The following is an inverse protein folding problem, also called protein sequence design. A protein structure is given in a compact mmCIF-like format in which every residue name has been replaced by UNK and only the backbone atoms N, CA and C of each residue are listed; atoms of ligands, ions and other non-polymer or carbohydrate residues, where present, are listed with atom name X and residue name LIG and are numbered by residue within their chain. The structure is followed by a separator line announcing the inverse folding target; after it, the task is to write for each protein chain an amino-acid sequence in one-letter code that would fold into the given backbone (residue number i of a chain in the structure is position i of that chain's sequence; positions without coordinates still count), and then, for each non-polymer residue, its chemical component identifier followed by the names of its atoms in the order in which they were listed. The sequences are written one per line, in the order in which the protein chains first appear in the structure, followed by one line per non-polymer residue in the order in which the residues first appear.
data_IF_059238864846
#
_entry.id   IF_059238864846
#
_cell.length_a   1.000
_cell.length_b   1.000
_cell.length_c   1.000
_cell.angle_alpha   90.00
_cell.angle_beta   90.00
_cell.angle_gamma   90.00
#
_symmetry.space_group_name_H-M   'P 1'
#
loop_
_entity.id
_entity.type
_entity.pdbx_description
1 polymer ?
#
# COMPACT_ATOMS: atom_id res chain seq x y z
N UNK A 1 19.13 13.21 10.95
CA UNK A 1 19.12 12.17 9.96
C UNK A 1 17.93 12.41 9.11
N UNK A 2 16.57 12.22 9.80
CA UNK A 2 15.35 12.41 8.89
C UNK A 2 15.00 13.32 8.47
N UNK A 3 15.45 14.45 8.80
CA UNK A 3 15.20 15.69 7.71
C UNK A 3 15.90 15.75 6.40
N UNK A 4 17.04 15.13 6.27
CA UNK A 4 17.86 14.76 4.95
C UNK A 4 17.48 14.13 3.71
N UNK A 5 16.72 13.37 4.75
CA UNK A 5 15.88 11.95 3.61
C UNK A 5 14.51 12.30 3.52
N UNK A 6 13.72 12.95 3.77
CA UNK A 6 12.46 14.33 3.39
C UNK A 6 12.67 14.92 2.61
N UNK A 7 13.67 15.74 2.49
CA UNK A 7 14.20 16.84 1.64
C UNK A 7 14.58 16.30 0.39
N UNK A 8 15.51 15.05 0.50
CA UNK A 8 15.57 14.02 -0.48
C UNK A 8 14.64 13.04 -1.57
N UNK A 9 13.76 13.17 -0.93
CA UNK A 9 12.61 12.99 -1.24
C UNK A 9 11.19 13.66 -1.99
N UNK A 10 11.29 14.67 -1.43
CA UNK A 10 10.28 15.78 -1.77
C UNK A 10 11.34 16.20 -3.36
N UNK A 11 11.93 15.93 -3.24
CA UNK A 11 13.04 16.47 -4.59
C UNK A 11 12.85 15.40 -5.71
N UNK A 12 12.52 14.20 -5.22
CA UNK A 12 12.73 13.34 -6.35
C UNK A 12 11.12 13.13 -6.71
N UNK A 13 9.93 13.61 -5.83
CA UNK A 13 8.72 13.77 -6.16
C UNK A 13 8.59 14.62 -7.38
N UNK A 14 9.16 15.93 -6.84
CA UNK A 14 8.90 17.32 -7.38
C UNK A 14 9.31 17.07 -8.99
N UNK A 15 10.43 16.30 -9.51
CA UNK A 15 11.59 15.97 -10.59
C UNK A 15 10.45 15.42 -11.52
N UNK A 16 9.87 14.14 -10.80
CA UNK A 16 8.71 13.23 -11.32
C UNK A 16 7.68 13.44 -11.89
N UNK A 17 7.20 14.94 -10.84
CA UNK A 17 5.89 15.60 -11.29
C UNK A 17 5.99 16.00 -12.86
N UNK A 18 7.59 16.60 -13.03
CA UNK A 18 7.81 17.68 -13.99
C UNK A 18 8.10 17.05 -15.15
N UNK A 19 8.07 15.62 -15.00
CA UNK A 19 7.92 14.43 -16.42
C UNK A 19 7.00 14.13 -16.78
N UNK A 20 6.02 15.12 -16.04
CA UNK A 20 4.17 14.76 -16.58
C UNK A 20 3.77 13.29 -16.56
N UNK A 21 3.60 12.70 -18.35
CA UNK A 21 2.68 11.88 -18.46
C UNK A 21 3.75 10.31 -17.58
N UNK A 22 5.28 10.60 -18.14
CA UNK A 22 6.34 9.51 -17.52
C UNK A 22 6.70 9.33 -16.31
N UNK A 23 6.30 10.85 -15.62
CA UNK A 23 6.48 10.85 -14.27
C UNK A 23 5.42 10.24 -13.61
N UNK A 24 3.92 10.53 -13.97
CA UNK A 24 2.79 9.62 -13.71
C UNK A 24 2.90 7.72 -13.35
N UNK A 25 3.33 8.05 -14.12
CA UNK A 25 3.58 6.16 -15.02
C UNK A 25 4.81 5.35 -13.70
N UNK A 26 5.55 6.54 -13.43
CA UNK A 26 6.67 6.02 -12.30
C UNK A 26 6.18 6.14 -10.80
N UNK A 27 5.65 7.07 -10.79
CA UNK A 27 4.48 7.08 -8.93
C UNK A 27 3.41 6.01 -9.29
N UNK A 28 2.63 5.69 -10.27
CA UNK A 28 1.91 4.79 -10.34
C UNK A 28 2.47 3.58 -9.84
N UNK A 29 3.97 3.19 -10.27
CA UNK A 29 4.11 1.85 -10.12
C UNK A 29 5.10 1.89 -8.99
N UNK A 30 5.59 2.91 -8.31
CA UNK A 30 6.30 3.05 -7.07
C UNK A 30 4.87 2.83 -6.04
N UNK A 31 3.71 3.12 -5.91
CA UNK A 31 2.69 3.47 -5.59
C UNK A 31 2.37 1.82 -5.34
N UNK A 32 1.92 1.26 -6.49
CA UNK A 32 1.69 -0.17 -6.17
C UNK A 32 2.79 -0.87 -5.81
N UNK A 33 4.08 -0.82 -5.93
CA UNK A 33 4.81 -1.86 -5.87
C UNK A 33 4.84 -1.78 -4.17
N UNK A 34 4.85 -0.47 -3.28
CA UNK A 34 4.98 -0.46 -1.83
C UNK A 34 3.68 -0.72 -1.27
N UNK A 35 2.14 -0.89 -2.32
CA UNK A 35 0.97 -1.52 -1.90
C UNK A 35 1.11 -3.23 -1.55
N UNK A 36 1.92 -3.70 -2.82
CA UNK A 36 2.42 -4.90 -3.19
C UNK A 36 3.16 -5.09 -1.50
N UNK A 37 4.10 -5.09 -1.50
CA UNK A 37 4.70 -5.04 -0.30
C UNK A 37 4.19 -5.11 0.91
N UNK A 38 3.48 -4.33 1.74
CA UNK A 38 2.61 -4.66 2.62
C UNK A 38 1.53 -5.85 2.31
N UNK A 39 1.31 -5.79 1.08
CA UNK A 39 0.14 -6.60 1.01
C UNK A 39 0.55 -8.58 1.01
N UNK A 40 1.81 -8.54 0.66
CA UNK A 40 2.19 -9.50 1.03
C UNK A 40 2.58 -10.35 2.19
N UNK A 41 2.69 -9.14 3.29
CA UNK A 41 3.45 -9.14 4.28
C UNK A 41 1.63 -9.66 5.48
N UNK A 42 0.51 -8.83 4.96
CA UNK A 42 -0.89 -8.99 4.97
C UNK A 42 -1.27 -10.47 4.93
N UNK A 43 -0.89 -11.21 3.68
CA UNK A 43 -1.14 -12.43 3.13
C UNK A 43 -0.15 -13.29 4.29
N UNK A 44 0.72 -13.31 5.05
CA UNK A 44 1.12 -14.00 6.07
C UNK A 44 0.51 -13.98 7.30
N UNK A 45 -0.12 -12.87 7.89
CA UNK A 45 -1.04 -12.36 9.06
C UNK A 45 -2.33 -13.35 8.79
N UNK A 46 -2.52 -13.23 7.69
CA UNK A 46 -4.28 -13.93 7.05
C UNK A 46 -3.96 -15.40 8.29
N UNK A 47 -5.64 -15.11 8.96
CA UNK A 47 -5.88 -15.98 9.90
C UNK A 47 -6.25 -17.56 8.71
N UNK A 48 -5.61 -18.42 8.43
CA UNK A 48 -5.93 -19.55 7.29
C UNK A 48 -7.28 -20.55 7.93
N UNK A 49 -7.96 -20.42 6.58
CA UNK A 49 -9.41 -21.17 7.25
C UNK A 49 -9.84 -21.89 5.81
N UNK A 50 -9.90 -21.37 4.90
CA UNK A 50 -9.70 -22.37 3.35
C UNK A 50 -9.16 -21.45 2.34
N UNK A 51 -7.96 -20.47 2.59
CA UNK A 51 -7.29 -19.59 1.59
C UNK A 51 -8.11 -18.61 0.56
N UNK A 52 -9.23 -18.95 0.13
CA UNK A 52 -10.10 -17.82 -0.05
C UNK A 52 -9.97 -16.43 0.14
N UNK A 53 -9.52 -15.92 1.27
CA UNK A 53 -9.37 -14.55 1.99
C UNK A 53 -7.86 -14.28 1.28
N UNK A 54 -6.62 -15.11 1.63
CA UNK A 54 -5.66 -15.01 1.69
C UNK A 54 -5.58 -14.33 -0.35
N UNK A 55 -6.25 -15.16 -1.25
CA UNK A 55 -6.15 -14.74 -2.46
C UNK A 55 -6.95 -13.90 -3.09
N UNK A 56 -7.65 -13.20 -1.90
CA UNK A 56 -8.94 -12.34 -2.79
C UNK A 56 -8.19 -11.11 -2.40
N UNK A 57 -7.07 -11.12 -1.44
CA UNK A 57 -6.48 -9.82 -1.34
C UNK A 57 -5.25 -9.59 -2.15
N UNK A 58 -5.49 -8.11 -2.82
CA UNK A 58 -5.47 -7.31 -3.67
C UNK A 58 -4.98 -5.77 -3.45
N UNK A 59 -4.42 -5.48 -4.01
CA UNK A 59 -3.89 -4.04 -4.38
C UNK A 59 -4.90 -3.67 -5.28
N UNK A 60 -5.33 -2.31 -5.27
CA UNK A 60 -6.31 -1.19 -6.03
C UNK A 60 -5.24 -0.67 -7.27
N UNK A 61 -6.09 -0.40 -8.34
CA UNK A 61 -5.54 0.71 -9.36
C UNK A 61 -5.35 1.91 -8.29
N UNK A 62 -4.37 3.27 -8.66
CA UNK A 62 -4.00 4.10 -8.19
C UNK A 62 -5.26 5.39 -8.02
N UNK A 63 -5.55 5.49 -6.97
CA UNK A 63 -6.72 6.48 -6.90
C UNK A 63 -5.98 7.86 -6.68
N UNK A 64 -6.88 8.94 -6.99
CA UNK A 64 -6.78 10.64 -6.32
C UNK A 64 -7.98 11.05 -5.61
N UNK A 65 -7.44 11.48 -4.46
CA UNK A 65 -8.14 12.44 -3.38
C UNK A 65 -7.34 13.19 -3.12
N UNK A 66 -7.88 14.79 -3.20
CA UNK A 66 -7.76 15.85 -2.54
C UNK A 66 -6.32 15.91 -3.28
N UNK A 67 -5.79 16.29 -4.78
CA UNK A 67 -4.14 15.81 -5.11
C UNK A 67 -4.17 14.91 -4.96
N UNK A 68 -3.79 14.02 -3.54
CA UNK A 68 -2.71 12.92 -3.59
C UNK A 68 -3.23 11.83 -4.10
N UNK A 69 -2.07 11.33 -4.94
CA UNK A 69 -2.36 9.49 -5.03
C UNK A 69 -1.83 8.48 -4.12
N UNK A 70 -3.23 7.60 -4.60
CA UNK A 70 -2.55 6.67 -3.31
C UNK A 70 -3.32 5.10 -3.92
N UNK A 71 -3.23 3.98 -3.31
CA UNK A 71 -3.57 3.33 -4.12
C UNK A 71 -4.26 2.22 -2.23
N UNK A 72 -4.80 0.66 -2.30
CA UNK A 72 -5.54 0.57 -1.28
C UNK A 72 -5.32 -1.07 -1.43
N UNK A 73 -4.57 -1.12 -0.37
CA UNK A 73 -3.96 -2.45 -0.32
C UNK A 73 -4.96 -3.39 0.90
N UNK A 74 -5.85 -4.52 0.13
CA UNK A 74 -6.38 -5.15 0.91
C UNK A 74 -8.03 -4.47 1.13
N UNK A 75 -8.42 -5.19 2.27
CA UNK A 75 -10.10 -5.37 2.72
C UNK A 75 -9.75 -3.93 3.43
N UNK A 76 -10.97 -3.32 3.46
CA UNK A 76 -11.51 -1.78 3.95
C UNK A 76 -12.96 -2.13 4.28
N UNK A 77 -13.49 -1.26 5.35
CA UNK A 77 -14.68 -1.33 6.44
C UNK A 77 -16.11 -1.41 5.14
N UNK A 78 -15.73 -0.90 4.10
CA UNK A 78 -16.68 -0.71 3.00
C UNK A 78 -16.90 -1.74 1.96
N UNK A 79 -15.71 -3.05 1.89
CA UNK A 79 -15.41 -4.03 1.22
C UNK A 79 -17.15 -5.10 0.95
N UNK A 80 -17.35 -5.15 0.13
CA UNK A 80 -18.53 -5.89 -0.30
C UNK A 80 -17.98 -6.70 -1.14
N UNK A 81 -16.98 -7.27 -1.75
CA UNK A 81 -16.45 -8.25 -2.48
C UNK A 81 -16.64 -9.61 -1.53
N UNK A 82 -16.04 -10.78 -2.77
CA UNK A 82 -16.43 -11.87 -2.43
C UNK A 82 -15.89 -12.19 -0.58
N UNK A 83 -14.76 -11.60 -0.46
CA UNK A 83 -13.95 -11.57 0.76
C UNK A 83 -14.22 -10.56 1.55
N UNK A 84 -16.02 -9.85 1.73
CA UNK A 84 -16.02 -8.79 2.32
C UNK A 84 -16.04 -9.68 3.70
N UNK A 85 -16.23 -10.75 3.93
CA UNK A 85 -16.10 -11.24 5.40
C UNK A 85 -14.72 -10.90 6.65
N UNK A 86 -13.86 -10.40 6.17
CA UNK A 86 -12.48 -10.21 6.37
C UNK A 86 -12.05 -8.97 6.95
N UNK A 87 -12.96 -7.78 6.58
CA UNK A 87 -13.50 -6.75 7.13
C UNK A 87 -13.96 -7.44 8.83
N UNK A 88 -15.13 -8.14 8.57
CA UNK A 88 -14.84 -8.61 10.53
C UNK A 88 -13.97 -9.12 10.64
N UNK A 89 -13.10 -9.81 10.48
CA UNK A 89 -11.80 -9.95 10.73
C UNK A 89 -10.92 -8.86 11.55
N UNK A 90 -10.67 -8.18 10.19
CA UNK A 90 -9.79 -6.83 10.27
C UNK A 90 -10.11 -6.14 11.42
N UNK A 91 -11.38 -5.84 11.42
CA UNK A 91 -11.78 -4.76 12.62
C UNK A 91 -12.87 -4.85 13.50
N UNK A 92 -13.03 -6.17 13.43
CA UNK A 92 -13.80 -6.55 14.96
C UNK A 92 -15.36 -6.63 14.29
N UNK A 93 -16.13 -7.07 15.47
CA UNK A 93 -18.04 -6.80 15.53
C UNK A 93 -18.15 -6.30 16.58
N UNK A 94 -19.55 -6.08 16.96
CA UNK A 94 -19.95 -6.18 18.54
C UNK A 94 -20.12 -7.06 19.66
N UNK A 95 -20.03 -7.94 18.48
CA UNK A 95 -20.10 -9.52 18.96
C UNK A 95 -18.79 -10.64 19.00
N UNK A 96 -17.40 -10.07 18.21
CA UNK A 96 -16.22 -10.24 17.96
C UNK A 96 -14.92 -9.65 17.66
N UNK A 97 -14.30 -10.13 18.67
CA UNK A 97 -13.17 -9.31 18.80
C UNK A 97 -12.32 -9.34 17.63
N UNK A 98 -11.61 -8.03 16.81
CA UNK A 98 -10.98 -7.94 15.90
C UNK A 98 -9.56 -9.10 16.05
N UNK A 99 -9.00 -9.38 14.60
CA UNK A 99 -7.86 -10.37 14.49
C UNK A 99 -7.09 -9.28 13.53
N UNK A 100 -6.52 -8.52 13.25
CA UNK A 100 -6.39 -7.61 12.62
C UNK A 100 -5.05 -8.48 11.43
N UNK A 101 -4.79 -8.05 10.08
CA UNK A 101 -3.77 -8.59 9.30
C UNK A 101 -3.29 -7.54 8.47
N UNK A 102 -3.97 -7.09 8.18
CA UNK A 102 -3.81 -5.91 7.33
C UNK A 102 -2.81 -4.51 8.58
N UNK A 103 -3.70 -4.16 9.19
CA UNK A 103 -2.94 -3.33 10.48
C UNK A 103 -1.35 -3.21 10.92
N UNK A 104 -1.12 -5.13 11.18
CA UNK A 104 0.53 -5.49 11.85
C UNK A 104 0.85 -4.92 10.27
N UNK A 105 0.53 -6.09 9.30
CA UNK A 105 1.78 -6.13 7.93
C UNK A 105 2.53 -4.33 7.84
N UNK A 106 1.38 -3.24 7.61
CA UNK A 106 1.48 -1.95 7.70
C UNK A 106 2.52 -1.93 8.09
N UNK A 107 2.28 -1.88 9.72
CA UNK A 107 3.07 -1.10 10.57
C UNK A 107 4.50 -1.96 10.28
N UNK A 108 4.50 -3.23 10.29
CA UNK A 108 5.70 -3.91 10.00
C UNK A 108 6.60 -3.32 8.82
N UNK A 109 6.05 -2.65 7.48
CA UNK A 109 6.58 -2.96 6.66
C UNK A 109 6.58 -1.36 5.79
N UNK A 110 6.09 -0.48 6.65
CA UNK A 110 5.92 1.30 6.20
C UNK A 110 7.12 1.77 5.92
N UNK A 111 8.28 1.58 6.83
CA UNK A 111 9.77 1.98 6.11
C UNK A 111 10.44 1.36 5.34
N UNK A 112 9.98 -0.20 4.60
CA UNK A 112 10.39 -0.81 3.65
C UNK A 112 9.71 -0.28 2.75
N UNK A 113 8.21 0.00 3.11
CA UNK A 113 8.21 0.43 1.63
C UNK A 113 8.11 2.17 1.24
N UNK A 114 8.42 2.89 2.24
CA UNK A 114 9.17 4.35 1.69
C UNK A 114 10.24 4.05 0.90
N UNK A 115 11.10 3.31 1.17
CA UNK A 115 12.64 3.17 0.77
C UNK A 115 12.44 2.71 -0.77
N UNK A 116 11.15 1.29 -0.76
CA UNK A 116 11.05 1.25 -2.36
C UNK A 116 10.36 1.91 -3.03
N UNK A 117 9.42 3.35 -2.29
CA UNK A 117 9.04 4.05 -3.53
C UNK A 117 9.83 5.24 -3.73
N UNK A 118 11.26 5.45 -3.00
CA UNK A 118 12.29 6.06 -3.35
C UNK A 118 13.11 5.66 -4.47
N UNK A 119 13.29 4.07 -4.44
CA UNK A 119 14.04 3.65 -5.05
C UNK A 119 13.61 3.35 -5.95
N UNK A 120 12.20 2.90 -6.60
CA UNK A 120 11.54 3.45 -7.72
C UNK A 120 11.36 4.62 -8.37
N UNK A 121 11.29 6.21 -7.64
CA UNK A 121 11.42 7.49 -8.35
C UNK A 121 13.26 7.73 -8.59
N UNK A 122 14.07 7.24 -8.39
CA UNK A 122 15.12 7.48 -8.66
C UNK A 122 15.60 5.97 -9.85
N UNK A 123 15.25 5.39 -9.74
CA UNK A 123 14.94 4.22 -10.90
C UNK A 123 14.39 5.13 -12.33
N UNK A 124 13.25 5.66 -11.64
CA UNK A 124 12.19 6.44 -12.92
C UNK A 124 13.27 7.76 -13.33
N UNK A 125 14.18 8.45 -12.28
CA UNK A 125 15.02 9.49 -12.71
C UNK A 125 16.24 8.84 -13.54
N UNK A 126 16.52 7.84 -13.46
CA UNK A 126 18.05 7.38 -14.05
C UNK A 126 19.16 7.63 -13.33
N UNK A 127 18.55 7.52 -11.61
CA UNK A 127 20.01 7.92 -10.56
C UNK A 127 19.96 6.44 -9.92
#
# INVERSE_FOLDING_TARGET
MASMELDGMDNLIRKIEDMGKAGTRIENAALKKAGELIMEEAKNNVPFRKGKLKEGLKVSGVRKKGGNKFVLAGIQKGDNSKIFYGKFLEFGTSKMKARPFMAPAYESKKEEAKEVIKDELRKGLGL
#
